data_IF_168640243239
#
_entry.id   IF_168640243239
#
_cell.length_a   1.000
_cell.length_b   1.000
_cell.length_c   1.000
_cell.angle_alpha   90.00
_cell.angle_beta   90.00
_cell.angle_gamma   90.00
#
_symmetry.space_group_name_H-M   'P 1'
#
loop_
_entity.id
_entity.type
_entity.pdbx_description
1 polymer ?
#
# COMPACT_ATOMS: atom_id res chain seq x y z
N UNK A 1 7.32 40.91 23.57
CA UNK A 1 7.68 40.59 21.85
C UNK A 1 9.83 39.80 21.55
N UNK A 2 9.74 39.25 20.86
CA UNK A 2 10.82 38.24 21.01
C UNK A 2 10.99 36.66 21.63
N UNK A 3 10.69 35.59 20.97
CA UNK A 3 10.84 34.78 19.43
C UNK A 3 10.14 34.26 18.96
N UNK A 4 9.69 34.87 17.93
CA UNK A 4 8.77 34.14 16.55
C UNK A 4 10.24 33.84 16.06
N UNK A 5 11.00 32.24 16.69
CA UNK A 5 12.00 31.78 15.90
C UNK A 5 11.75 31.21 14.79
N UNK A 6 11.70 31.83 13.58
CA UNK A 6 10.99 31.80 11.73
C UNK A 6 11.30 30.37 11.80
N UNK A 7 10.18 29.74 11.40
CA UNK A 7 9.78 28.38 10.95
C UNK A 7 10.19 28.59 9.54
N UNK A 8 11.49 28.66 9.25
CA UNK A 8 11.85 27.82 7.82
C UNK A 8 10.18 27.43 6.96
N UNK A 9 9.94 28.31 6.47
CA UNK A 9 8.46 27.77 5.43
C UNK A 9 9.23 26.38 4.70
N UNK A 10 8.80 25.63 4.92
CA UNK A 10 9.22 24.46 3.98
C UNK A 10 9.10 25.19 2.47
N UNK A 11 10.19 25.10 1.53
CA UNK A 11 10.03 25.56 0.05
C UNK A 11 8.70 25.01 -0.04
N UNK A 12 8.15 25.93 -1.10
CA UNK A 12 6.78 24.94 -2.26
C UNK A 12 7.01 23.72 -2.75
N UNK A 13 8.09 23.48 -2.31
CA UNK A 13 8.63 21.92 -2.84
C UNK A 13 7.97 20.81 -1.52
N UNK A 14 7.52 21.49 -0.49
CA UNK A 14 6.90 20.18 0.77
C UNK A 14 5.50 20.22 0.60
N UNK A 15 4.98 20.83 -0.62
CA UNK A 15 3.39 21.11 -0.42
C UNK A 15 2.85 19.66 -0.81
N UNK A 16 1.79 19.15 -0.15
CA UNK A 16 1.11 17.95 -0.34
C UNK A 16 -0.49 18.18 -1.47
N UNK A 17 -1.06 17.64 -2.30
CA UNK A 17 -2.04 17.85 -3.23
C UNK A 17 -3.27 18.54 -2.25
N UNK A 18 -3.53 18.05 -1.09
CA UNK A 18 -4.81 19.13 -0.63
C UNK A 18 -3.83 18.94 0.90
N UNK A 19 -3.17 20.40 0.87
CA UNK A 19 -3.07 20.95 2.47
C UNK A 19 -2.61 22.15 2.05
N UNK A 20 -1.64 23.08 3.11
CA UNK A 20 -0.73 23.56 2.98
C UNK A 20 1.07 23.20 2.96
N UNK A 21 2.50 23.77 2.79
CA UNK A 21 2.95 23.45 2.79
C UNK A 21 3.54 23.20 4.07
N UNK A 22 3.95 21.91 4.02
CA UNK A 22 4.46 21.36 5.38
C UNK A 22 3.39 20.67 6.60
N UNK A 23 2.09 20.62 5.85
CA UNK A 23 0.58 19.60 6.15
C UNK A 23 0.73 18.13 6.87
N UNK A 24 1.83 17.44 5.47
CA UNK A 24 2.31 16.54 5.58
C UNK A 24 2.99 16.37 5.03
N UNK A 25 4.28 16.57 6.05
CA UNK A 25 5.52 16.65 6.49
C UNK A 25 5.89 16.30 7.54
N UNK A 26 7.23 15.31 7.58
CA UNK A 26 8.33 14.80 8.81
C UNK A 26 8.61 15.79 9.85
N UNK A 27 8.24 16.13 11.02
CA UNK A 27 8.67 17.20 11.49
C UNK A 27 9.91 16.73 12.09
N UNK A 28 11.35 17.88 12.45
CA UNK A 28 12.41 17.15 12.32
C UNK A 28 11.91 17.48 14.29
N UNK A 29 12.94 16.48 14.35
CA UNK A 29 13.49 15.59 15.89
C UNK A 29 12.60 14.64 16.04
N UNK A 30 11.17 14.31 15.53
CA UNK A 30 10.33 13.35 15.91
C UNK A 30 10.39 12.18 15.11
N UNK A 31 10.03 11.09 15.94
CA UNK A 31 10.35 9.75 15.20
C UNK A 31 9.37 9.16 14.10
N UNK A 32 10.14 8.64 13.67
CA UNK A 32 9.17 7.95 12.27
C UNK A 32 7.86 7.69 12.22
N UNK A 33 7.79 6.81 13.09
CA UNK A 33 6.63 6.58 13.54
C UNK A 33 5.47 7.65 13.37
N UNK A 34 5.59 8.70 13.95
CA UNK A 34 4.61 9.96 13.89
C UNK A 34 4.10 9.98 11.92
N UNK A 35 4.67 10.10 10.89
CA UNK A 35 4.36 9.71 9.57
C UNK A 35 3.35 8.69 9.17
N UNK A 36 3.06 7.65 10.39
CA UNK A 36 1.43 6.94 10.08
C UNK A 36 0.12 7.53 10.54
N UNK A 37 0.84 8.63 11.01
CA UNK A 37 -0.92 9.92 11.50
C UNK A 37 -0.51 11.31 10.90
N UNK A 38 0.12 12.04 10.35
CA UNK A 38 0.52 13.04 9.97
C UNK A 38 -0.72 13.31 9.03
N UNK A 39 -1.37 14.27 9.11
CA UNK A 39 -2.06 14.96 8.14
C UNK A 39 -3.70 13.67 7.74
N UNK A 40 -3.78 13.91 5.95
CA UNK A 40 -4.36 12.80 6.43
C UNK A 40 -4.34 11.29 6.28
N UNK A 41 -3.37 10.82 6.98
CA UNK A 41 -2.64 9.56 7.17
C UNK A 41 -4.08 8.83 7.82
N UNK A 42 -4.51 9.79 9.04
CA UNK A 42 -5.50 9.19 10.03
C UNK A 42 -6.81 8.37 8.96
N UNK A 43 -7.22 8.87 7.96
CA UNK A 43 -8.00 8.31 6.87
C UNK A 43 -7.48 7.26 6.22
N UNK A 44 -6.19 6.99 5.88
CA UNK A 44 -6.08 5.54 5.52
C UNK A 44 -5.58 4.68 6.27
N UNK A 45 -5.06 5.02 7.79
CA UNK A 45 -5.42 4.33 8.71
C UNK A 45 -6.53 3.45 8.88
N UNK A 46 -7.77 4.40 9.00
CA UNK A 46 -8.76 4.42 9.94
C UNK A 46 -9.91 2.97 7.96
N UNK A 47 -9.37 3.30 7.35
CA UNK A 47 -9.63 2.59 6.32
C UNK A 47 -9.14 1.13 5.57
N UNK A 48 -7.74 1.34 6.23
CA UNK A 48 -7.10 -0.51 6.12
C UNK A 48 -7.40 -0.94 7.27
N UNK A 49 -7.23 -0.58 8.35
CA UNK A 49 -7.96 -1.29 9.61
C UNK A 49 -8.82 -1.75 10.00
N UNK A 50 -10.11 -0.90 9.73
CA UNK A 50 -11.45 -1.32 9.31
C UNK A 50 -11.78 -2.33 8.33
N UNK A 51 -10.91 -2.43 7.28
CA UNK A 51 -10.83 -3.36 5.93
C UNK A 51 -10.66 -4.51 6.64
N UNK A 52 -9.08 -4.79 7.47
CA UNK A 52 -8.91 -5.50 7.80
C UNK A 52 -9.32 -5.95 8.50
N UNK A 53 -10.03 -5.63 9.62
CA UNK A 53 -10.74 -5.94 11.01
C UNK A 53 -12.47 -6.71 10.25
N UNK A 54 -12.81 -6.19 9.31
CA UNK A 54 -14.23 -6.86 8.31
C UNK A 54 -13.65 -8.09 7.87
N UNK A 55 -12.57 -8.10 7.22
CA UNK A 55 -12.54 -9.52 6.51
C UNK A 55 -11.74 -10.45 7.43
N UNK A 56 -11.14 -9.79 8.22
CA UNK A 56 -10.50 -11.16 9.05
C UNK A 56 -11.85 -11.73 10.80
N UNK A 57 -12.66 -10.45 11.22
CA UNK A 57 -14.07 -10.68 11.91
C UNK A 57 -14.95 -11.36 10.97
N UNK A 58 -14.79 -11.80 9.64
CA UNK A 58 -15.76 -12.18 8.94
C UNK A 58 -15.59 -13.90 8.29
N UNK A 59 -13.67 -13.77 8.26
CA UNK A 59 -13.20 -14.86 8.26
C UNK A 59 -13.01 -15.81 9.43
N UNK A 60 -12.82 -15.66 10.71
CA UNK A 60 -12.90 -16.05 11.82
C UNK A 60 -14.28 -16.96 11.97
N UNK A 61 -14.97 -15.85 12.15
CA UNK A 61 -16.24 -16.30 12.67
C UNK A 61 -17.34 -17.21 11.59
N UNK A 62 -16.64 -17.75 10.36
CA UNK A 62 -17.19 -18.05 9.27
C UNK A 62 -16.25 -19.22 9.17
N UNK A 63 -14.67 -19.77 9.53
CA UNK A 63 -13.98 -20.38 9.26
C UNK A 63 -14.34 -21.91 9.52
N UNK A 64 -14.46 -23.20 9.09
CA UNK A 64 -15.06 -24.17 9.25
C UNK A 64 -14.03 -25.42 8.93
N UNK A 65 -13.54 -26.32 9.43
CA UNK A 65 -12.28 -27.56 8.90
C UNK A 65 -11.85 -27.52 7.99
N UNK A 66 -13.02 -27.50 6.75
CA UNK A 66 -13.05 -27.86 5.60
C UNK A 66 -12.56 -26.65 4.55
N UNK A 67 -12.67 -25.25 5.39
CA UNK A 67 -12.34 -24.04 4.10
C UNK A 67 -10.92 -23.57 4.90
N UNK A 68 -10.38 -23.79 5.89
CA UNK A 68 -9.53 -23.55 6.73
C UNK A 68 -8.40 -22.77 5.83
N UNK A 69 -7.55 -23.84 4.58
CA UNK A 69 -6.71 -23.37 3.78
C UNK A 69 -7.42 -22.42 2.92
N UNK A 70 -8.86 -22.42 2.52
CA UNK A 70 -9.31 -21.19 1.54
C UNK A 70 -9.16 -20.23 2.40
N UNK A 71 -9.67 -19.98 3.55
CA UNK A 71 -9.84 -19.00 4.39
C UNK A 71 -8.37 -17.99 5.20
N UNK A 72 -7.17 -18.95 4.37
CA UNK A 72 -5.90 -17.91 4.82
C UNK A 72 -6.01 -17.24 3.62
N UNK A 73 -5.99 -17.69 2.51
CA UNK A 73 -5.95 -16.57 1.33
C UNK A 73 -6.67 -15.13 1.90
N UNK A 74 -7.73 -14.88 1.81
CA UNK A 74 -8.15 -13.38 2.69
C UNK A 74 -7.73 -12.74 3.43
N UNK A 75 -6.89 -13.51 4.61
CA UNK A 75 -5.91 -13.29 5.62
C UNK A 75 -4.85 -12.71 5.55
N UNK A 76 -4.13 -13.76 4.45
CA UNK A 76 -3.01 -13.11 4.25
C UNK A 76 -3.15 -11.78 2.88
N UNK A 77 -3.94 -11.92 2.16
CA UNK A 77 -3.83 -10.78 1.36
C UNK A 77 -4.65 -9.40 2.03
N UNK A 78 -5.26 -9.74 2.56
CA UNK A 78 -5.66 -8.08 3.63
C UNK A 78 -4.58 -7.67 4.34
N UNK A 79 -3.31 -8.55 5.30
CA UNK A 79 -2.40 -8.22 5.49
C UNK A 79 -1.02 -8.06 4.79
N UNK A 80 -1.06 -8.12 3.69
CA UNK A 80 -0.59 -7.70 2.56
C UNK A 80 -0.91 -5.97 2.41
N UNK A 81 -2.30 -6.09 2.30
CA UNK A 81 -2.58 -4.71 1.58
C UNK A 81 -2.15 -3.96 2.78
N UNK A 82 -2.49 -4.27 4.45
CA UNK A 82 -2.11 -3.03 5.73
C UNK A 82 -0.97 -2.76 5.71
N UNK A 83 0.08 -3.83 5.04
CA UNK A 83 1.57 -3.89 5.10
C UNK A 83 1.93 -2.78 4.45
N UNK A 84 1.68 -2.57 2.96
CA UNK A 84 1.77 -1.99 1.35
C UNK A 84 1.46 -0.41 1.79
N UNK A 85 -0.17 -0.47 2.68
CA UNK A 85 -0.51 0.93 2.67
C UNK A 85 0.22 1.62 3.84
N UNK A 86 0.66 0.86 4.63
CA UNK A 86 1.73 1.59 5.63
C UNK A 86 3.32 1.88 5.04
N UNK A 87 3.89 0.98 4.54
CA UNK A 87 4.79 1.57 3.54
C UNK A 87 4.87 2.50 2.84
N UNK A 88 3.87 2.72 2.51
CA UNK A 88 3.10 4.40 1.73
C UNK A 88 3.04 5.75 2.41
N UNK A 89 2.43 5.11 4.08
CA UNK A 89 2.40 6.02 4.54
C UNK A 89 3.48 6.92 5.42
N UNK A 90 4.64 5.91 5.72
CA UNK A 90 5.64 6.23 6.67
C UNK A 90 6.31 6.79 5.46
N UNK A 91 6.79 6.80 4.24
CA UNK A 91 7.61 7.15 3.42
C UNK A 91 7.44 8.60 2.74
N UNK A 92 5.99 9.11 2.34
CA UNK A 92 5.67 10.12 1.76
C UNK A 92 6.05 11.08 2.47
N UNK A 93 5.94 11.39 3.78
CA UNK A 93 6.21 12.70 4.19
C UNK A 93 7.83 12.72 4.49
N UNK A 94 8.29 11.90 4.63
CA UNK A 94 10.11 12.42 4.51
C UNK A 94 10.36 13.31 3.44
N UNK A 95 11.58 14.54 3.65
CA UNK A 95 12.19 15.33 2.56
C UNK A 95 13.10 15.27 3.04
N UNK A 96 14.06 15.14 4.27
CA UNK A 96 15.40 15.23 4.39
C UNK A 96 16.47 14.07 4.20
N UNK A 97 17.28 13.71 3.64
CA UNK A 97 18.28 13.43 3.28
C UNK A 97 18.07 11.87 4.42
N UNK A 98 18.73 12.34 5.84
CA UNK A 98 18.10 11.35 6.62
C UNK A 98 17.28 10.69 6.77
N UNK A 99 15.70 11.23 7.29
CA UNK A 99 14.42 10.89 6.97
C UNK A 99 14.01 9.91 5.93
N UNK A 100 14.73 10.84 4.32
CA UNK A 100 14.68 9.49 2.96
C UNK A 100 15.55 8.43 3.42
N UNK A 101 16.64 8.32 3.65
CA UNK A 101 16.78 7.31 4.21
C UNK A 101 16.16 6.18 5.34
N UNK A 102 15.88 6.63 6.34
CA UNK A 102 15.15 5.93 7.15
C UNK A 102 14.02 5.08 6.43
N UNK A 103 13.02 6.39 6.17
CA UNK A 103 11.75 6.07 5.80
C UNK A 103 11.91 5.03 4.58
N UNK A 104 12.85 5.09 3.49
CA UNK A 104 13.10 4.11 2.51
C UNK A 104 13.60 2.60 3.12
N UNK A 105 14.18 2.15 4.42
CA UNK A 105 14.73 1.32 5.49
C UNK A 105 12.83 0.70 5.64
N UNK A 106 12.56 1.34 6.07
CA UNK A 106 11.16 1.16 6.94
C UNK A 106 10.16 0.38 5.97
N UNK A 107 10.17 1.57 4.39
CA UNK A 107 9.28 1.35 3.45
C UNK A 107 9.55 -0.31 3.20
N UNK A 108 10.84 -0.30 2.52
CA UNK A 108 10.87 -1.75 2.34
C UNK A 108 11.05 -3.04 3.00
N UNK A 109 10.86 -2.78 4.59
CA UNK A 109 10.92 -3.77 5.99
C UNK A 109 9.47 -4.23 5.76
N UNK A 110 8.37 -2.80 5.68
CA UNK A 110 7.05 -3.34 5.73
C UNK A 110 6.51 -3.65 4.20
N UNK A 111 7.04 -3.13 3.21
CA UNK A 111 6.84 -3.89 1.68
C UNK A 111 7.40 -5.37 1.63
N UNK A 112 8.32 -5.80 2.21
CA UNK A 112 8.73 -7.36 2.46
C UNK A 112 8.20 -7.78 3.33
N UNK A 113 7.13 -7.81 4.39
CA UNK A 113 6.23 -8.43 5.39
C UNK A 113 5.19 -8.41 4.25
N UNK A 114 4.31 -7.59 3.41
CA UNK A 114 3.02 -7.52 2.42
C UNK A 114 3.54 -8.37 1.58
N UNK A 115 4.28 -8.59 0.98
CA UNK A 115 5.15 -9.51 -0.29
C UNK A 115 4.93 -10.61 -0.10
N UNK A 116 6.11 -10.69 0.99
CA UNK A 116 5.92 -12.14 1.60
C UNK A 116 4.22 -12.85 1.60
N UNK A 117 3.78 -12.35 2.46
CA UNK A 117 2.39 -12.57 2.94
C UNK A 117 1.54 -12.47 1.88
N UNK A 118 1.58 -11.54 0.62
CA UNK A 118 0.19 -12.04 -0.42
C UNK A 118 1.21 -13.31 -1.30
N UNK A 119 2.42 -13.13 -1.60
CA UNK A 119 2.86 -14.57 -2.03
C UNK A 119 2.32 -15.85 -1.23
N UNK A 120 1.97 -15.90 0.04
CA UNK A 120 1.70 -17.07 0.49
C UNK A 120 0.63 -17.36 0.26
N UNK A 121 -0.25 -16.46 0.62
CA UNK A 121 -1.92 -15.74 0.13
C UNK A 121 -1.97 -16.79 -1.13
N UNK A 122 -1.15 -16.04 -2.18
CA UNK A 122 -1.10 -16.89 -3.34
C UNK A 122 -0.90 -18.67 -3.76
N UNK A 123 -0.13 -19.20 -3.20
CA UNK A 123 0.53 -20.51 -2.82
C UNK A 123 -0.55 -21.42 -2.25
N UNK A 124 -1.09 -20.50 -0.89
CA UNK A 124 -2.45 -21.45 -0.43
C UNK A 124 -3.22 -21.81 -1.50
N UNK A 125 -4.07 -20.42 -1.79
CA UNK A 125 -5.39 -20.55 -2.67
C UNK A 125 -5.16 -21.15 -3.94
N UNK A 126 -4.08 -21.39 -4.57
CA UNK A 126 -3.20 -22.41 -5.68
C UNK A 126 -3.58 -23.71 -4.91
N UNK A 127 -2.70 -23.83 -3.93
CA UNK A 127 -2.67 -25.03 -3.40
C UNK A 127 -3.64 -26.02 -3.05
N UNK A 128 -4.75 -24.84 -2.49
CA UNK A 128 -5.87 -25.18 -1.83
C UNK A 128 -6.65 -26.07 -3.22
N UNK A 129 -6.84 -24.71 -4.26
CA UNK A 129 -7.43 -25.43 -5.88
C UNK A 129 -6.92 -26.73 -6.50
N UNK A 130 -5.80 -27.29 -6.38
CA UNK A 130 -5.34 -28.28 -6.48
C UNK A 130 -5.61 -29.23 -6.15
N UNK A 131 -5.69 -29.22 -4.94
CA UNK A 131 -6.15 -30.29 -3.89
C UNK A 131 -7.32 -30.82 -4.11
N UNK A 132 -8.30 -29.68 -4.68
CA UNK A 132 -9.83 -29.90 -5.01
C UNK A 132 -10.17 -30.29 -6.12
N UNK A 133 -9.33 -30.08 -6.79
CA UNK A 133 -9.70 -29.95 -8.54
C UNK A 133 -10.54 -28.50 -8.71
N UNK A 134 -10.32 -27.55 -8.15
CA UNK A 134 -11.32 -26.78 -8.70
C UNK A 134 -10.28 -25.39 -9.55
N UNK A 135 -11.02 -24.74 -10.10
CA UNK A 135 -10.98 -24.40 -11.33
C UNK A 135 -10.16 -22.57 -11.12
N UNK A 136 -9.15 -22.44 -12.19
CA UNK A 136 -7.96 -21.85 -11.62
C UNK A 136 -8.14 -20.41 -12.82
N UNK A 137 -7.65 -19.25 -11.47
CA UNK A 137 -7.64 -17.57 -12.77
C UNK A 137 -9.37 -17.66 -13.65
N UNK A 138 -10.14 -17.84 -13.13
CA UNK A 138 -11.32 -17.78 -14.49
C UNK A 138 -12.26 -16.58 -13.79
N UNK A 139 -12.45 -16.06 -12.63
CA UNK A 139 -13.69 -15.15 -12.51
C UNK A 139 -12.79 -13.81 -12.40
N UNK A 140 -13.61 -12.99 -12.23
CA UNK A 140 -12.81 -11.63 -12.50
C UNK A 140 -11.61 -11.10 -10.94
N UNK A 141 -12.20 -11.45 -10.29
CA UNK A 141 -11.15 -11.49 -8.48
C UNK A 141 -10.13 -12.32 -9.14
N UNK A 142 -10.07 -13.21 -9.59
CA UNK A 142 -8.37 -14.15 -9.61
C UNK A 142 -8.05 -13.96 -11.02
N UNK A 143 -8.52 -12.96 -12.17
CA UNK A 143 -7.63 -12.48 -13.30
C UNK A 143 -7.40 -10.82 -12.54
N UNK A 144 -7.92 -10.25 -12.19
CA UNK A 144 -7.37 -8.93 -11.45
C UNK A 144 -6.04 -9.16 -10.59
N UNK A 145 -6.42 -10.55 -9.40
CA UNK A 145 -5.71 -10.93 -8.31
C UNK A 145 -4.18 -11.10 -8.94
N UNK A 146 -4.31 -12.23 -10.35
CA UNK A 146 -3.16 -12.19 -11.22
C UNK A 146 -2.41 -11.27 -11.72
N UNK A 147 -2.81 -10.10 -12.18
CA UNK A 147 -2.64 -9.27 -13.13
C UNK A 147 -1.78 -8.19 -11.36
N UNK A 148 -2.56 -8.17 -10.81
CA UNK A 148 -2.03 -7.36 -9.70
C UNK A 148 -0.63 -8.07 -8.50
N UNK A 149 -0.45 -9.52 -8.18
CA UNK A 149 0.41 -9.95 -8.22
C UNK A 149 1.58 -9.56 -8.97
N UNK A 150 1.55 -9.78 -10.30
CA UNK A 150 2.52 -9.99 -11.39
C UNK A 150 3.18 -8.16 -11.20
N UNK A 151 2.01 -6.78 -11.33
CA UNK A 151 2.69 -6.07 -10.91
C UNK A 151 3.17 -5.97 -9.51
N UNK A 152 2.93 -6.20 -8.38
CA UNK A 152 3.38 -6.25 -7.17
C UNK A 152 5.20 -6.89 -6.96
N UNK A 153 5.14 -7.90 -7.74
CA UNK A 153 6.19 -9.15 -7.97
C UNK A 153 7.16 -8.00 -8.73
N UNK A 154 6.64 -7.15 -9.82
CA UNK A 154 7.77 -6.00 -10.63
C UNK A 154 8.31 -4.72 -9.86
N UNK A 155 7.01 -4.27 -8.98
CA UNK A 155 7.72 -3.29 -8.26
C UNK A 155 8.47 -3.42 -6.91
N UNK A 156 7.79 -5.00 -6.62
CA UNK A 156 9.59 -5.81 -5.37
C UNK A 156 10.75 -5.24 -6.02
N UNK A 157 11.06 -6.16 -7.06
CA UNK A 157 12.12 -6.06 -7.77
C UNK A 157 12.61 -4.89 -8.35
N UNK A 158 12.45 -3.80 -8.56
CA UNK A 158 12.81 -2.45 -8.94
C UNK A 158 12.91 -1.97 -7.84
N UNK A 159 11.90 -1.97 -6.60
CA UNK A 159 12.10 -1.02 -5.92
C UNK A 159 13.92 -1.52 -4.93
N UNK A 160 13.84 -3.30 -4.46
CA UNK A 160 14.90 -3.55 -4.54
C UNK A 160 16.34 -2.99 -5.10
N UNK A 161 15.96 -2.96 -6.21
CA UNK A 161 17.21 -3.07 -7.60
C UNK A 161 18.08 -1.63 -7.42
N UNK A 162 16.38 -0.65 -6.95
CA UNK A 162 16.90 0.76 -7.64
C UNK A 162 18.03 1.33 -6.40
N UNK A 163 17.12 0.51 -5.04
CA UNK A 163 17.78 1.26 -4.21
C UNK A 163 19.26 0.47 -3.24
N UNK A 164 19.12 -0.53 -3.88
CA UNK A 164 20.34 -1.38 -2.95
C UNK A 164 21.42 -1.56 -3.41
N UNK A 165 20.94 -1.81 -5.44
CA UNK A 165 21.94 -2.53 -6.33
C UNK A 165 22.10 -1.51 -7.54
N UNK A 166 22.11 -0.17 -7.44
CA UNK A 166 22.27 1.28 -8.00
C UNK A 166 23.01 0.30 -9.13
N UNK A 167 24.15 -0.12 -9.15
CA UNK A 167 24.75 -0.38 -10.19
C UNK A 167 24.44 -1.33 -11.75
N UNK A 168 22.80 -2.02 -11.07
CA UNK A 168 22.44 -2.39 -12.47
C UNK A 168 21.83 -1.47 -13.26
N UNK A 169 21.43 -0.29 -13.16
CA UNK A 169 20.98 0.66 -13.67
C UNK A 169 22.59 1.51 -14.60
N UNK A 170 24.00 1.25 -14.06
CA UNK A 170 24.74 2.14 -14.53
C UNK A 170 24.70 3.20 -13.82
N UNK A 171 24.57 2.88 -11.88
CA UNK A 171 25.17 4.01 -10.97
C UNK A 171 23.91 4.85 -10.02
N UNK A 172 24.13 5.50 -9.14
CA UNK A 172 22.83 6.20 -8.49
C UNK A 172 22.14 7.09 -9.17
N UNK A 173 22.88 7.47 -10.05
CA UNK A 173 22.14 8.87 -10.74
C UNK A 173 20.92 7.90 -11.56
N UNK A 174 21.26 7.40 -12.29
CA UNK A 174 20.31 6.46 -13.27
C UNK A 174 19.22 5.69 -12.68
N UNK A 175 19.91 5.00 -11.54
CA UNK A 175 18.66 4.71 -10.62
C UNK A 175 17.62 5.58 -9.95
N UNK A 176 18.16 6.98 -9.55
CA UNK A 176 17.16 8.02 -8.71
C UNK A 176 16.25 8.27 -9.81
N UNK A 177 16.82 8.07 -11.36
CA UNK A 177 15.58 8.63 -12.13
C UNK A 177 14.26 7.72 -12.44
N UNK A 178 14.25 6.01 -11.90
CA UNK A 178 13.27 5.39 -11.58
C UNK A 178 12.36 5.67 -10.23
N UNK A 179 13.15 6.42 -9.55
CA UNK A 179 11.81 6.87 -8.42
C UNK A 179 10.31 7.62 -8.94
N UNK A 180 10.24 8.35 -9.60
CA UNK A 180 8.67 8.92 -10.25
C UNK A 180 8.20 7.68 -11.00
N UNK A 181 8.57 6.80 -11.74
CA UNK A 181 7.67 5.48 -12.17
C UNK A 181 7.36 4.70 -10.82
N UNK A 182 8.26 4.42 -10.31
CA UNK A 182 8.01 3.39 -8.88
C UNK A 182 7.00 3.83 -8.10
N UNK A 183 7.20 5.36 -7.74
CA UNK A 183 5.96 6.10 -7.15
C UNK A 183 4.86 6.09 -7.60
N UNK A 184 4.42 6.15 -9.12
CA UNK A 184 3.02 6.36 -9.61
C UNK A 184 2.66 4.99 -9.74
N UNK A 185 3.32 3.82 -10.25
CA UNK A 185 3.25 2.60 -10.52
C UNK A 185 2.46 2.25 -9.14
N UNK A 186 3.13 2.41 -8.17
CA UNK A 186 3.00 2.16 -6.46
C UNK A 186 1.87 2.15 -6.38
N UNK A 187 1.22 3.53 -6.81
CA UNK A 187 -0.33 4.02 -6.44
C UNK A 187 -1.45 3.05 -7.48
N UNK A 188 -0.47 3.11 -8.59
CA UNK A 188 -1.85 2.29 -9.33
C UNK A 188 -2.17 0.96 -8.71
N UNK A 189 -0.71 0.31 -8.28
CA UNK A 189 -1.08 -1.27 -7.87
C UNK A 189 -1.83 -0.93 -6.42
N UNK A 190 -1.81 0.16 -5.64
CA UNK A 190 -2.65 -0.13 -4.30
C UNK A 190 -4.56 0.14 -5.07
N UNK A 191 -4.35 0.46 -6.07
CA UNK A 191 -6.08 0.90 -6.76
C UNK A 191 -6.21 -0.02 -7.33
N UNK A 192 -5.66 -1.47 -8.05
CA UNK A 192 -5.63 -2.89 -8.30
C UNK A 192 -5.87 -3.10 -7.30
N UNK A 193 -4.89 -3.65 -5.98
CA UNK A 193 -5.46 -4.21 -4.62
C UNK A 193 -6.97 -4.03 -4.49
N UNK A 194 -7.29 -2.58 -4.55
CA UNK A 194 -8.19 -2.18 -3.68
C UNK A 194 -9.76 -2.92 -4.57
N UNK A 195 -9.62 -2.98 -5.75
CA UNK A 195 -10.54 -2.92 -7.06
C UNK A 195 -10.65 -4.88 -7.14
N UNK A 196 -9.07 -5.42 -6.61
CA UNK A 196 -9.36 -6.60 -6.30
C UNK A 196 -10.16 -6.73 -5.03
N UNK A 197 -9.73 -6.42 -4.47
CA UNK A 197 -10.91 -6.86 -2.73
C UNK A 197 -12.45 -6.45 -2.61
N UNK A 198 -12.46 -4.99 -3.26
CA UNK A 198 -13.68 -5.46 -4.55
C UNK A 198 -14.37 -6.67 -5.16
N UNK A 199 -13.78 -6.86 -5.98
CA UNK A 199 -14.05 -7.69 -6.83
C UNK A 199 -14.20 -9.89 -6.09
N UNK A 200 -13.61 -9.66 -5.15
CA UNK A 200 -13.09 -10.79 -4.42
C UNK A 200 -14.79 -10.54 -3.54
N UNK A 201 -15.46 -9.41 -3.14
CA UNK A 201 -16.73 -9.72 -2.40
C UNK A 201 -17.95 -10.44 -3.64
N UNK A 202 -17.52 -10.57 -4.63
CA UNK A 202 -18.54 -10.58 -5.95
C UNK A 202 -18.05 -12.74 -6.25
N UNK A 203 -16.83 -13.09 -5.74
CA UNK A 203 -16.73 -14.19 -5.52
C UNK A 203 -17.85 -15.45 -4.90
N UNK A 204 -18.30 -16.80 -5.18
CA UNK A 204 -18.93 -17.50 -3.93
C UNK A 204 -18.63 -18.21 -2.60
N UNK A 205 -17.61 -17.98 -2.68
CA UNK A 205 -17.31 -18.01 -0.90
C UNK A 205 -17.27 -16.81 -0.42
N UNK A 206 -17.28 -15.00 -0.82
CA UNK A 206 -17.72 -14.41 -0.18
C UNK A 206 -19.18 -14.34 -0.26
N UNK A 207 -19.80 -14.68 -1.67
CA UNK A 207 -21.47 -14.56 -1.29
C UNK A 207 -22.47 -16.10 -0.55
N UNK A 208 -21.54 -17.13 -0.26
CA UNK A 208 -21.86 -18.12 0.58
C UNK A 208 -21.41 -18.18 2.18
N UNK A 209 -20.43 -17.39 2.31
CA UNK A 209 -19.51 -18.05 3.54
C UNK A 209 -19.43 -16.39 4.38
N UNK A 210 -19.08 -15.62 3.63
CA UNK A 210 -18.13 -14.32 4.18
C UNK A 210 -18.99 -13.57 4.61
N UNK A 211 -19.97 -13.54 3.58
CA UNK A 211 -21.41 -11.90 3.41
C UNK A 211 -20.96 -10.89 3.24
N UNK A 212 -19.28 -10.12 2.79
CA UNK A 212 -18.99 -9.10 2.96
C UNK A 212 -19.36 -8.56 2.11
N UNK A 213 -20.00 -7.25 2.55
CA UNK A 213 -20.58 -6.53 1.58
C UNK A 213 -19.66 -5.64 0.90
N UNK A 214 -20.35 -5.33 -0.35
CA UNK A 214 -19.28 -4.35 -1.31
C UNK A 214 -19.11 -3.09 -0.89
N UNK A 215 -20.30 -2.21 -0.53
CA UNK A 215 -20.44 -1.24 -0.17
C UNK A 215 -19.11 -0.47 1.18
N UNK A 216 -19.25 -1.82 2.42
CA UNK A 216 -18.22 -1.48 2.99
C UNK A 216 -16.87 -1.30 2.56
N UNK A 217 -16.43 -2.23 1.69
CA UNK A 217 -15.10 -2.62 1.32
C UNK A 217 -14.53 -1.18 0.20
N UNK A 218 -15.81 -0.88 -0.48
CA UNK A 218 -15.51 0.72 -1.14
C UNK A 218 -15.44 1.94 -0.20
N UNK A 219 -16.35 1.98 0.68
CA UNK A 219 -16.30 3.01 1.48
C UNK A 219 -15.01 2.84 2.27
N UNK A 220 -13.99 1.70 2.74
CA UNK A 220 -12.96 1.44 3.09
C UNK A 220 -11.82 2.28 2.37
N UNK A 221 -12.26 1.45 1.13
CA UNK A 221 -10.67 1.57 -0.47
C UNK A 221 -10.74 2.90 -0.86
N UNK A 222 -11.94 3.70 -0.42
CA UNK A 222 -12.45 5.36 -0.47
C UNK A 222 -11.19 6.12 0.37
N UNK A 223 -11.50 5.31 1.42
CA UNK A 223 -10.89 6.13 2.51
C UNK A 223 -9.33 5.90 2.63
N UNK A 224 -8.75 4.84 2.23
CA UNK A 224 -7.34 4.67 2.22
C UNK A 224 -6.92 5.41 0.85
N UNK A 225 -7.44 5.58 -0.18
CA UNK A 225 -7.22 6.70 -1.66
C UNK A 225 -7.26 8.20 -1.09
N UNK A 226 -7.92 8.33 -0.35
CA UNK A 226 -8.40 10.13 0.23
C UNK A 226 -7.08 10.22 1.02
N UNK A 227 -6.61 9.50 1.98
CA UNK A 227 -5.41 9.57 2.91
C UNK A 227 -4.14 9.24 2.61
N UNK A 228 -3.99 8.39 0.89
CA UNK A 228 -2.82 8.83 0.52
C UNK A 228 -2.89 9.71 -0.84
N UNK A 229 -3.60 10.04 -1.29
CA UNK A 229 -3.35 10.76 -2.44
C UNK A 229 -3.52 12.19 -2.11
N UNK A 230 -4.40 12.41 -1.01
CA UNK A 230 -4.19 13.37 -0.36
C UNK A 230 -2.96 14.48 -0.10
N UNK A 231 -1.96 13.45 0.38
CA UNK A 231 -0.66 13.59 0.96
C UNK A 231 0.80 13.71 -0.43
N UNK A 232 -0.09 13.18 -1.85
CA UNK A 232 0.73 13.51 -2.98
C UNK A 232 1.60 14.91 -2.73
N UNK A 233 2.88 14.83 -2.66
CA UNK A 233 3.79 15.95 -3.64
C UNK A 233 4.03 16.00 -5.04
N UNK A 234 3.49 16.58 -5.59
CA UNK A 234 2.84 16.21 -7.17
C UNK A 234 4.31 16.65 -8.12
N UNK A 235 5.41 17.48 -7.51
CA UNK A 235 6.74 17.46 -8.05
C UNK A 235 7.44 16.48 -8.18
N UNK A 236 7.08 15.68 -7.43
CA UNK A 236 7.94 13.99 -6.72
C UNK A 236 7.37 13.26 -8.15
N UNK A 237 6.33 13.34 -8.93
CA UNK A 237 6.17 12.67 -10.41
C UNK A 237 6.91 13.28 -11.50
N UNK A 238 8.19 14.13 -11.06
CA UNK A 238 8.37 14.95 -12.46
C UNK A 238 7.84 15.79 -13.11
N UNK A 239 7.01 15.30 -14.10
CA UNK A 239 6.19 16.10 -14.79
C UNK A 239 5.02 16.93 -14.41
N UNK A 240 4.71 17.32 -13.33
CA UNK A 240 4.18 17.75 -12.25
C UNK A 240 5.07 18.78 -11.62
N UNK A 241 6.30 19.04 -11.77
CA UNK A 241 6.86 20.24 -11.20
C UNK A 241 6.64 21.08 -11.84
N UNK A 242 6.14 22.53 -11.18
CA UNK A 242 6.25 23.30 -11.70
C UNK A 242 4.78 24.14 -12.14
N UNK A 243 4.00 23.43 -12.27
CA UNK A 243 2.41 23.72 -12.13
C UNK A 243 1.79 23.63 -10.99
#
# INVERSE_FOLDING_TARGET
MADEAQRVAGTGEDEPLLGRPGDASQQDGKPIYHNFVIGTAVLAQAGVWVLAAVIWGAVFSNMTPNSRLFSAHPLLNSTALLFLVQGILVLQPTHTAQQKKQGTLVHAGLNDVGFLAGVAGLIIIEYNKFSHQGTHFVSTHAILGLITYIFVVIQTVVGITQYFTPGLYGGVDNAKKLYKYHRLSGYIVLLLMLATVCAATQTDFNKQSLKIQLWAVVLCSVLIVIGVVARLKTYKLGWMAGK
#
